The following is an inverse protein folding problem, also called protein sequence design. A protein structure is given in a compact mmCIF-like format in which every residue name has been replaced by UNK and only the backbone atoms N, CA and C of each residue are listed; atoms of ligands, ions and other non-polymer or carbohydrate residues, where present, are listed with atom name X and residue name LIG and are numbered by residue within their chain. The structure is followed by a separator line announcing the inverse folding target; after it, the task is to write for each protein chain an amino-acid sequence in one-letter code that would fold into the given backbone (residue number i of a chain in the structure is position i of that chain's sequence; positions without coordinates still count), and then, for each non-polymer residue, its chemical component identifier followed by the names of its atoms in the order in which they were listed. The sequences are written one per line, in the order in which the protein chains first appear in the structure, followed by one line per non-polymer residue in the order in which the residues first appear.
data_IF_414931551085
#
_entry.id   IF_414931551085
#
_cell.length_a   1.000
_cell.length_b   1.000
_cell.length_c   1.000
_cell.angle_alpha   90.00
_cell.angle_beta   90.00
_cell.angle_gamma   90.00
#
_symmetry.space_group_name_H-M   'P 1'
#
loop_
_entity.id
_entity.type
_entity.pdbx_description
1 polymer ?
#
# COMPACT_ATOMS: atom_id res chain seq x y z
N UNK A 1 3.03 -19.96 -34.37
CA UNK A 1 3.35 -19.84 -33.08
C UNK A 1 2.56 -19.00 -32.22
N UNK A 2 1.68 -19.43 -31.51
CA UNK A 2 0.63 -18.40 -30.65
C UNK A 2 1.25 -18.36 -29.63
N UNK A 3 1.63 -17.86 -28.51
CA UNK A 3 1.99 -18.05 -27.28
C UNK A 3 0.31 -17.19 -26.27
N UNK A 4 0.22 -18.19 -25.42
CA UNK A 4 -1.32 -17.50 -25.00
C UNK A 4 -0.44 -17.29 -23.80
N UNK A 5 -0.29 -16.75 -22.88
CA UNK A 5 -0.05 -15.85 -21.43
C UNK A 5 -1.50 -16.04 -20.31
N UNK A 6 -1.09 -17.70 -20.19
CA UNK A 6 -1.58 -17.51 -19.24
C UNK A 6 -1.01 -17.55 -17.78
N UNK A 7 -2.04 -16.15 -16.98
CA UNK A 7 -1.64 -16.18 -15.76
C UNK A 7 -2.99 -15.27 -14.93
N UNK A 8 -3.62 -17.11 -14.67
CA UNK A 8 -4.06 -16.64 -12.84
C UNK A 8 -3.21 -17.30 -11.74
N UNK A 9 -3.59 -17.51 -11.05
CA UNK A 9 -3.95 -17.52 -9.78
C UNK A 9 -4.05 -17.25 -8.12
N UNK A 10 -4.24 -16.42 -7.25
CA UNK A 10 -4.77 -17.12 -6.28
C UNK A 10 -5.34 -15.71 -5.07
N UNK A 11 -6.20 -15.46 -5.12
CA UNK A 11 -7.18 -14.65 -4.09
C UNK A 11 -7.47 -15.56 -3.09
N UNK A 12 -6.70 -15.98 -1.89
CA UNK A 12 -6.63 -17.10 -0.83
C UNK A 12 -7.20 -16.24 -0.05
N UNK A 13 -9.04 -16.11 0.14
CA UNK A 13 -9.48 -15.70 1.26
C UNK A 13 -9.17 -16.63 2.80
N UNK A 14 -8.16 -16.18 3.80
CA UNK A 14 -7.99 -16.73 5.47
C UNK A 14 -9.14 -15.92 6.45
N UNK A 15 -10.25 -16.28 6.25
CA UNK A 15 -11.44 -15.80 7.55
C UNK A 15 -10.78 -16.26 8.69
N UNK A 16 -11.12 -15.73 9.53
CA UNK A 16 -11.72 -16.17 11.56
C UNK A 16 -10.18 -16.07 11.98
N UNK A 17 -9.73 -15.41 12.52
CA UNK A 17 -10.44 -15.66 14.01
C UNK A 17 -10.68 -14.37 15.05
N UNK A 18 -11.78 -14.12 15.42
CA UNK A 18 -12.55 -13.04 16.38
C UNK A 18 -12.20 -13.05 17.86
N UNK A 19 -11.36 -12.23 18.48
CA UNK A 19 -12.11 -11.98 19.84
C UNK A 19 -11.10 -11.02 20.63
N UNK A 20 -12.04 -9.44 20.97
CA UNK A 20 -11.29 -8.74 22.21
C UNK A 20 -10.51 -7.95 21.66
N UNK A 21 -11.13 -6.72 21.37
CA UNK A 21 -10.97 -5.16 21.58
C UNK A 21 -12.23 -4.69 21.54
N UNK A 22 -12.66 -4.89 23.12
CA UNK A 22 -13.57 -3.90 23.68
C UNK A 22 -13.18 -3.06 24.21
N UNK A 23 -12.84 -1.92 23.42
CA UNK A 23 -12.58 -0.81 24.38
C UNK A 23 -12.63 0.45 22.75
N UNK A 24 -13.34 1.33 23.58
CA UNK A 24 -13.72 2.47 22.78
C UNK A 24 -12.61 3.31 22.22
N UNK A 25 -11.97 2.88 21.36
CA UNK A 25 -10.97 3.78 20.34
C UNK A 25 -12.14 3.87 19.44
N UNK A 26 -11.70 5.44 19.34
CA UNK A 26 -12.00 6.45 18.11
C UNK A 26 -11.03 5.95 17.22
N UNK A 27 -12.04 4.51 16.04
CA UNK A 27 -11.11 4.49 15.54
C UNK A 27 -10.19 5.08 14.32
N UNK A 28 -9.44 5.54 14.67
CA UNK A 28 -8.55 6.59 13.35
C UNK A 28 -8.97 6.00 12.21
N UNK A 29 -9.66 6.58 11.23
CA UNK A 29 -9.88 5.67 10.09
C UNK A 29 -8.22 6.00 9.48
N UNK A 30 -8.05 5.07 8.48
CA UNK A 30 -6.54 4.58 7.93
C UNK A 30 -6.49 5.79 6.80
N UNK A 31 -5.25 6.14 7.07
CA UNK A 31 -4.93 7.17 6.07
C UNK A 31 -4.10 6.45 4.82
N UNK A 32 -4.23 7.17 3.82
CA UNK A 32 -3.48 6.73 2.60
C UNK A 32 -2.05 6.80 2.47
N UNK A 33 -1.22 5.66 2.17
CA UNK A 33 0.13 5.69 2.47
C UNK A 33 0.39 5.62 1.02
N UNK A 34 1.92 5.99 0.83
CA UNK A 34 2.63 5.36 -0.37
C UNK A 34 3.91 5.55 -0.34
N UNK A 35 4.12 4.59 -0.97
CA UNK A 35 5.89 4.42 -0.38
C UNK A 35 6.57 3.82 -1.60
N UNK A 36 7.94 4.91 -2.35
CA UNK A 36 8.68 3.85 -3.25
C UNK A 36 9.93 3.97 -3.08
N UNK A 37 10.22 2.76 -3.06
CA UNK A 37 11.67 2.26 -2.48
C UNK A 37 12.65 1.72 -3.83
N UNK A 38 14.07 1.79 -4.56
CA UNK A 38 15.20 1.50 -4.80
C UNK A 38 15.90 0.02 -4.27
N UNK A 39 15.52 -1.23 -4.86
CA UNK A 39 16.32 -2.07 -3.61
C UNK A 39 17.21 -3.30 -5.21
N UNK A 40 18.21 -3.63 -4.25
CA UNK A 40 18.78 -4.59 -4.59
C UNK A 40 18.02 -6.15 -5.19
N UNK A 41 17.36 -6.17 -4.46
CA UNK A 41 16.55 -7.37 -4.38
C UNK A 41 15.40 -7.36 -3.84
N UNK A 42 14.20 -7.47 -5.42
CA UNK A 42 12.83 -7.22 -5.59
C UNK A 42 12.46 -7.98 -4.69
N UNK A 43 12.66 -9.89 -5.32
CA UNK A 43 11.78 -10.94 -4.35
C UNK A 43 11.85 -11.27 -3.20
N UNK A 44 12.60 -10.76 -2.66
CA UNK A 44 13.52 -10.30 -0.92
C UNK A 44 11.95 -9.04 -0.55
N UNK A 45 12.37 -7.92 -1.25
CA UNK A 45 11.47 -6.85 -0.71
C UNK A 45 10.04 -7.25 -0.78
N UNK A 46 9.79 -8.00 -1.69
CA UNK A 46 8.20 -8.22 -2.26
C UNK A 46 7.58 -9.25 -0.70
N UNK A 47 8.60 -10.27 -0.99
CA UNK A 47 8.31 -11.28 0.68
C UNK A 47 8.01 -10.69 1.77
N UNK A 48 9.28 -9.20 2.04
CA UNK A 48 8.86 -8.56 3.66
C UNK A 48 7.77 -7.95 3.23
N UNK A 49 7.65 -7.05 2.43
CA UNK A 49 6.58 -6.35 2.22
C UNK A 49 5.18 -6.82 2.22
N UNK A 50 4.78 -8.13 1.85
CA UNK A 50 3.59 -9.07 2.00
C UNK A 50 3.45 -9.53 3.85
N UNK A 51 4.53 -10.17 4.45
CA UNK A 51 4.79 -10.24 5.97
C UNK A 51 4.42 -9.09 6.68
N UNK A 52 5.26 -7.86 6.39
CA UNK A 52 5.10 -6.20 6.83
C UNK A 52 3.27 -5.96 6.73
N UNK A 53 2.31 -5.99 5.86
CA UNK A 53 1.06 -5.81 5.99
C UNK A 53 0.30 -7.10 6.46
N UNK A 54 0.75 -8.04 6.42
CA UNK A 54 0.08 -8.98 7.67
C UNK A 54 -0.10 -8.35 9.25
N UNK A 55 1.56 -8.35 9.52
CA UNK A 55 2.00 -7.60 11.15
C UNK A 55 1.00 -6.36 11.06
N UNK A 56 1.57 -5.93 10.49
CA UNK A 56 1.08 -4.16 10.41
C UNK A 56 -0.69 -3.69 10.03
N UNK A 57 -1.01 -5.07 9.56
CA UNK A 57 -2.14 -4.84 9.27
C UNK A 57 -2.77 -3.72 7.76
N UNK A 58 -2.04 -3.71 6.81
CA UNK A 58 -1.66 -2.50 5.78
C UNK A 58 -2.28 -3.57 4.77
N UNK A 59 -3.18 -2.66 4.22
CA UNK A 59 -3.94 -3.29 2.99
C UNK A 59 -3.70 -2.30 1.22
N UNK A 60 -3.01 -2.71 0.95
CA UNK A 60 -2.61 -2.06 -0.20
C UNK A 60 -3.78 -2.39 -1.10
N UNK A 61 -3.86 -1.03 -1.58
CA UNK A 61 -4.98 -1.02 -3.04
C UNK A 61 -3.87 -0.97 -4.40
N UNK A 62 -2.91 -0.29 -4.76
CA UNK A 62 -1.75 -0.89 -5.89
C UNK A 62 -0.51 -1.26 -5.49
N UNK A 63 0.05 -2.11 -6.24
CA UNK A 63 1.18 -2.60 -6.19
C UNK A 63 1.75 -2.22 -7.82
N UNK A 64 3.00 -2.02 -7.91
CA UNK A 64 3.89 -2.08 -8.87
C UNK A 64 5.79 -1.82 -8.82
N UNK A 65 6.02 -2.74 -9.56
CA UNK A 65 7.15 -2.83 -9.72
C UNK A 65 8.13 -2.81 -11.00
N UNK A 66 9.21 -1.70 -11.06
CA UNK A 66 9.86 -1.53 -12.47
C UNK A 66 11.33 -1.08 -12.25
N UNK A 67 11.78 -0.55 -13.49
CA UNK A 67 13.23 -0.69 -13.50
C UNK A 67 13.65 1.02 -13.62
N UNK A 68 13.79 1.81 -12.72
CA UNK A 68 13.81 3.38 -12.76
C UNK A 68 15.00 3.62 -13.55
N UNK A 69 14.29 4.32 -15.04
CA UNK A 69 15.93 4.32 -15.99
C UNK A 69 16.62 5.71 -15.57
N UNK A 70 16.62 6.35 -14.52
CA UNK A 70 17.11 7.62 -13.82
C UNK A 70 18.62 6.79 -13.03
N UNK A 71 18.30 5.78 -12.28
CA UNK A 71 19.15 5.04 -11.34
C UNK A 71 19.70 3.56 -11.89
N UNK A 72 19.09 3.17 -12.96
CA UNK A 72 18.98 1.70 -13.21
C UNK A 72 18.92 0.61 -12.75
N UNK A 73 18.28 1.32 -11.54
CA UNK A 73 17.82 0.25 -10.00
C UNK A 73 16.58 -0.73 -10.15
N UNK A 74 15.87 -1.53 -9.88
CA UNK A 74 15.10 -1.83 -9.49
C UNK A 74 13.76 -1.29 -8.17
N UNK A 75 12.95 -1.12 -8.72
CA UNK A 75 11.89 -0.40 -7.67
C UNK A 75 10.39 -0.76 -7.34
N UNK A 76 10.41 -0.50 -5.97
CA UNK A 76 9.19 -0.97 -6.11
C UNK A 76 7.83 0.45 -5.37
N UNK A 77 7.01 0.47 -6.11
CA UNK A 77 6.13 1.27 -5.47
C UNK A 77 5.01 1.03 -5.53
N UNK A 78 4.28 1.38 -3.80
CA UNK A 78 3.18 1.05 -3.09
C UNK A 78 2.36 1.86 -2.95
N UNK A 79 0.99 1.62 -3.07
CA UNK A 79 0.09 2.79 -2.24
C UNK A 79 -1.05 1.71 -1.07
N UNK A 80 -1.03 2.01 -0.21
CA UNK A 80 -1.92 1.36 0.69
C UNK A 80 -2.18 2.20 1.91
N UNK A 81 -3.31 1.35 2.93
CA UNK A 81 -4.08 1.70 3.75
C UNK A 81 -3.25 1.63 4.74
N UNK A 82 -2.94 2.48 6.14
CA UNK A 82 -2.62 2.10 6.94
C UNK A 82 -2.98 3.32 8.15
N UNK A 83 -2.74 2.52 9.24
CA UNK A 83 -3.43 3.44 10.67
C UNK A 83 -1.44 4.50 10.89
N UNK A 84 -2.40 5.71 11.00
CA UNK A 84 -0.93 6.62 11.87
C UNK A 84 -0.39 5.99 12.83
N UNK A 85 -0.80 5.68 13.81
CA UNK A 85 -0.21 4.27 14.39
C UNK A 85 0.83 3.42 13.97
N UNK A 86 1.05 2.77 12.58
CA UNK A 86 1.71 2.04 11.79
C UNK A 86 2.11 2.61 10.96
N UNK A 87 1.95 4.28 10.32
CA UNK A 87 2.70 4.31 8.97
C UNK A 87 4.54 4.08 9.27
N UNK A 88 4.49 5.17 10.52
CA UNK A 88 5.91 4.84 10.43
C UNK A 88 6.75 4.26 10.95
N UNK A 89 5.91 2.88 11.72
CA UNK A 89 6.64 1.63 12.13
C UNK A 89 6.81 1.26 10.23
N UNK A 90 5.76 1.38 9.82
CA UNK A 90 5.65 0.87 8.27
C UNK A 90 6.99 1.43 7.37
N UNK A 91 6.97 2.72 6.97
CA UNK A 91 7.99 3.89 6.66
C UNK A 91 9.36 3.29 6.65
N UNK A 92 9.88 2.75 8.13
CA UNK A 92 10.99 2.62 8.91
C UNK A 92 11.25 1.42 8.39
N UNK A 93 11.09 0.39 8.59
CA UNK A 93 10.68 -1.29 7.88
C UNK A 93 10.88 -1.11 6.89
N UNK A 94 9.88 -0.48 5.58
CA UNK A 94 10.17 -0.29 4.36
C UNK A 94 11.70 0.21 3.75
N UNK A 95 11.87 1.56 4.46
CA UNK A 95 13.52 2.37 4.26
C UNK A 95 14.56 1.04 4.66
N UNK A 96 14.56 0.03 5.40
CA UNK A 96 15.54 -0.84 5.53
C UNK A 96 15.72 -1.72 4.32
N UNK A 97 15.09 -1.98 3.63
CA UNK A 97 15.01 -2.50 2.31
C UNK A 97 16.34 -2.08 1.45
N UNK A 98 16.27 -0.80 1.56
CA UNK A 98 16.64 -0.29 0.27
C UNK A 98 16.55 1.47 0.38
N UNK A 99 17.10 2.24 -0.70
CA UNK A 99 16.87 3.76 -0.66
C UNK A 99 15.61 4.03 -0.64
N UNK A 100 15.22 4.72 -0.08
CA UNK A 100 13.28 5.58 -0.38
C UNK A 100 13.89 6.95 -1.24
N UNK A 101 12.91 6.64 -2.39
CA UNK A 101 12.75 7.66 -3.10
C UNK A 101 11.45 8.73 -3.36
N UNK A 102 10.41 8.05 -2.52
CA UNK A 102 9.51 9.03 -2.08
C UNK A 102 8.66 8.19 -1.01
N UNK A 103 8.11 9.33 -0.35
CA UNK A 103 7.25 8.65 1.24
C UNK A 103 5.65 9.93 1.21
N UNK A 104 4.69 9.58 1.05
CA UNK A 104 3.55 10.32 1.72
C UNK A 104 2.87 9.50 2.89
N UNK A 105 2.28 10.16 3.60
CA UNK A 105 1.03 9.36 4.07
C UNK A 105 -0.18 10.60 4.46
N UNK A 106 -1.21 10.55 4.02
CA UNK A 106 -2.72 11.21 4.18
C UNK A 106 -3.83 10.78 4.89
N UNK A 107 -4.23 11.10 5.99
CA UNK A 107 -5.14 11.27 6.95
C UNK A 107 -6.97 11.17 6.26
N UNK A 108 -7.13 12.09 5.48
CA UNK A 108 -8.51 12.60 5.06
C UNK A 108 -8.19 12.55 3.42
N UNK A 109 -8.43 11.45 2.70
CA UNK A 109 -8.77 11.76 1.37
C UNK A 109 -10.40 12.18 0.85
N UNK A 110 -11.10 11.99 2.12
CA UNK A 110 -12.87 12.43 1.56
C UNK A 110 -13.13 13.85 1.81
N UNK A 111 -12.10 14.65 2.61
CA UNK A 111 -11.83 15.77 2.80
C UNK A 111 -11.39 16.70 0.90
N UNK A 112 -10.80 16.07 0.38
CA UNK A 112 -10.22 16.73 -0.46
C UNK A 112 -11.60 16.62 -1.89
N UNK A 113 -12.29 16.16 -2.00
CA UNK A 113 -13.09 15.30 -3.40
C UNK A 113 -14.48 16.23 -2.55
N UNK A 114 -14.68 17.13 -2.09
CA UNK A 114 -16.19 18.09 -1.52
C UNK A 114 -15.77 19.23 -2.51
N UNK A 115 -15.58 19.77 -3.26
CA UNK A 115 -15.61 20.89 -4.62
C UNK A 115 -16.65 19.75 -5.48
N UNK A 116 -15.93 18.79 -5.86
CA UNK A 116 -15.99 18.53 -7.26
C UNK A 116 -17.15 17.21 -7.31
N UNK A 117 -17.47 16.47 -6.44
CA UNK A 117 -18.42 15.92 -6.23
C UNK A 117 -20.11 16.61 -6.45
N UNK A 118 -20.14 17.79 -6.25
CA UNK A 118 -21.67 18.70 -6.70
C UNK A 118 -21.78 19.33 -7.98
N UNK A 119 -20.70 19.43 -8.41
CA UNK A 119 -19.94 19.44 -10.14
C UNK A 119 -20.37 18.36 -11.04
N UNK A 120 -20.78 16.99 -10.59
CA UNK A 120 -20.90 16.02 -11.49
C UNK A 120 -22.32 15.63 -11.16
N UNK A 121 -23.29 16.23 -10.35
CA UNK A 121 -24.16 15.46 -9.99
C UNK A 121 -25.94 17.09 -11.22
N UNK A 122 -24.77 18.21 -11.23
CA UNK A 122 -25.44 19.09 -12.16
C UNK A 122 -25.28 19.06 -13.55
N UNK A 123 -24.96 18.09 -14.20
CA UNK A 123 -24.75 17.83 -15.37
C UNK A 123 -25.74 17.15 -16.01
N UNK A 124 -26.94 16.54 -15.96
CA UNK A 124 -27.97 16.26 -16.66
C UNK A 124 -29.03 17.31 -17.36
#
# INVERSE_FOLDING_TARGET
MRRITFTGIIFCLLALTSNLFSKNLVLAAPGNGNITIETGNIDNAQKELQKAAAELKIVFKSYSDYKNSSTNKRAISANCLVEKSQAVAFINLVASWGSVQSQSYYENQDELDLPNKEKRLKAF
#
